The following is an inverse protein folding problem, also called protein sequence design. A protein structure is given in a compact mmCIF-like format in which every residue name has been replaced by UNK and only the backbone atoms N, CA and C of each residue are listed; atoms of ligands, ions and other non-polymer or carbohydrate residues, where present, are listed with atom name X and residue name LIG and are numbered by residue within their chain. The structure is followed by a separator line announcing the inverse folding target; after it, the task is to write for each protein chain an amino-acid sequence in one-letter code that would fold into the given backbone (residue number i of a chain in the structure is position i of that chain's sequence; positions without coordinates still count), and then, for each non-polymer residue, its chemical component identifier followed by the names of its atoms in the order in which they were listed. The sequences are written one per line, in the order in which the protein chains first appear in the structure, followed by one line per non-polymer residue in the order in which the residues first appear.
data_IF_865701735142
#
_entry.id   IF_865701735142
#
_cell.length_a   1.000
_cell.length_b   1.000
_cell.length_c   1.000
_cell.angle_alpha   90.00
_cell.angle_beta   90.00
_cell.angle_gamma   90.00
#
_symmetry.space_group_name_H-M   'P 1'
#
loop_
_entity.id
_entity.type
_entity.pdbx_description
1 polymer ?
#
# COMPACT_ATOMS: atom_id res chain seq x y z
N UNK A 1 21.12 7.84 -7.48
CA UNK A 1 22.50 7.80 -8.03
C UNK A 1 22.79 7.11 -9.48
N UNK A 2 23.62 7.76 -10.23
CA UNK A 2 23.57 6.98 -11.64
C UNK A 2 24.22 5.95 -11.61
N UNK A 3 23.98 4.74 -12.58
CA UNK A 3 24.33 3.24 -13.00
C UNK A 3 24.91 3.17 -14.15
N UNK A 4 25.79 2.74 -14.76
CA UNK A 4 26.24 2.75 -16.19
C UNK A 4 25.10 1.70 -16.66
N UNK A 5 25.21 1.53 -17.92
CA UNK A 5 24.36 0.87 -19.13
C UNK A 5 24.06 -0.25 -18.42
N UNK A 6 25.32 -1.44 -17.40
CA UNK A 6 25.20 -2.84 -17.63
C UNK A 6 24.64 -3.03 -15.74
N UNK A 7 24.39 -1.73 -15.02
CA UNK A 7 23.55 -1.48 -14.26
C UNK A 7 24.70 -1.91 -12.86
N UNK A 8 25.93 -0.95 -13.55
CA UNK A 8 26.84 -1.36 -12.04
C UNK A 8 27.08 0.30 -11.49
N UNK A 9 26.99 0.04 -9.94
CA UNK A 9 27.56 1.19 -9.14
C UNK A 9 28.42 0.62 -8.69
N UNK A 10 29.76 1.56 -8.77
CA UNK A 10 31.14 1.00 -7.78
C UNK A 10 30.66 1.77 -6.60
N UNK A 11 30.03 2.73 -5.93
CA UNK A 11 29.42 2.88 -4.92
C UNK A 11 28.92 2.03 -4.01
N UNK A 12 27.75 1.21 -4.93
CA UNK A 12 26.88 0.01 -4.39
C UNK A 12 27.70 -1.03 -4.30
N UNK A 13 28.75 -1.41 -5.17
CA UNK A 13 29.63 -2.20 -4.60
C UNK A 13 30.65 -2.20 -3.53
N UNK A 14 31.32 -1.21 -3.26
CA UNK A 14 31.60 -0.26 -2.21
C UNK A 14 31.07 -0.83 -0.30
N UNK A 15 29.64 -0.21 -0.21
CA UNK A 15 28.66 -0.96 0.30
C UNK A 15 28.28 -2.18 0.69
N UNK A 16 28.42 -3.39 -0.28
CA UNK A 16 28.00 -4.36 -0.33
C UNK A 16 26.71 -4.35 -0.61
N UNK A 17 26.14 -3.80 -1.91
CA UNK A 17 24.60 -3.65 -2.82
C UNK A 17 24.59 -4.19 -3.46
N UNK A 18 23.93 -5.03 -3.87
CA UNK A 18 23.89 -5.77 -5.27
C UNK A 18 22.27 -5.49 -6.02
N UNK A 19 21.94 -4.59 -6.68
CA UNK A 19 20.63 -4.56 -7.61
C UNK A 19 20.06 -6.17 -7.72
N UNK A 20 19.15 -6.63 -7.66
CA UNK A 20 18.75 -7.86 -8.49
C UNK A 20 18.80 -7.80 -9.68
N UNK A 21 19.63 -8.25 -10.05
CA UNK A 21 20.22 -8.66 -11.81
C UNK A 21 19.44 -9.92 -12.07
N UNK A 22 18.60 -10.92 -11.40
CA UNK A 22 17.85 -11.72 -11.88
C UNK A 22 17.00 -11.80 -13.35
N UNK A 23 17.42 -12.31 -14.06
CA UNK A 23 16.66 -12.10 -15.76
C UNK A 23 15.30 -11.80 -15.28
N UNK A 24 14.41 -10.83 -16.13
CA UNK A 24 13.05 -10.33 -15.87
C UNK A 24 12.65 -11.57 -16.38
N UNK A 25 11.86 -12.65 -15.62
CA UNK A 25 10.85 -13.82 -15.74
C UNK A 25 10.61 -13.61 -17.54
N UNK A 26 10.52 -14.16 -18.43
CA UNK A 26 9.76 -14.45 -19.62
C UNK A 26 7.99 -14.19 -19.44
N UNK A 27 7.52 -13.08 -20.65
CA UNK A 27 6.25 -12.55 -20.51
C UNK A 27 4.99 -13.84 -19.93
N UNK A 28 5.44 -13.57 -18.63
CA UNK A 28 3.82 -13.71 -18.47
C UNK A 28 2.88 -13.02 -18.53
N UNK A 29 1.76 -13.49 -19.30
CA UNK A 29 0.60 -12.43 -19.47
C UNK A 29 0.14 -11.65 -18.95
N UNK A 30 0.16 -10.69 -19.00
CA UNK A 30 -0.73 -9.42 -17.77
C UNK A 30 -1.31 -9.47 -17.36
N UNK A 31 -1.91 -9.82 -15.98
CA UNK A 31 -3.14 -10.71 -15.60
C UNK A 31 -4.41 -9.24 -16.10
N UNK A 32 -4.14 -8.61 -15.86
CA UNK A 32 -5.67 -7.37 -16.16
C UNK A 32 -5.81 -7.19 -17.76
N UNK A 33 -4.66 -7.43 -18.57
CA UNK A 33 -4.86 -6.54 -19.47
C UNK A 33 -6.31 -6.71 -20.13
N UNK A 34 -7.28 -7.69 -20.40
CA UNK A 34 -8.54 -7.22 -20.69
C UNK A 34 -9.61 -6.77 -20.11
N UNK A 35 -8.86 -6.57 -18.83
CA UNK A 35 -10.02 -5.53 -18.02
C UNK A 35 -9.54 -3.98 -18.29
N UNK A 36 -7.96 -3.69 -17.88
CA UNK A 36 -7.61 -2.41 -18.00
C UNK A 36 -7.59 -1.50 -19.05
N UNK A 37 -7.75 -0.21 -18.88
CA UNK A 37 -7.53 0.77 -19.51
C UNK A 37 -6.78 1.68 -19.21
N UNK A 38 -5.33 1.69 -19.97
CA UNK A 38 -3.97 2.37 -19.82
C UNK A 38 -4.52 3.96 -20.24
N UNK A 39 -4.84 5.02 -19.35
CA UNK A 39 -4.82 6.17 -19.92
C UNK A 39 -4.14 6.88 -20.74
N UNK A 40 -2.95 6.75 -19.80
CA UNK A 40 -1.75 7.44 -20.35
C UNK A 40 -1.63 7.24 -21.67
N UNK A 41 -2.20 5.93 -22.41
CA UNK A 41 -1.37 5.71 -23.99
C UNK A 41 -2.67 5.48 -24.89
N UNK A 42 -3.63 6.36 -24.31
CA UNK A 42 -4.73 6.18 -25.08
C UNK A 42 -5.05 8.00 -25.62
N UNK A 43 -5.74 8.00 -26.49
CA UNK A 43 -6.06 9.36 -27.37
C UNK A 43 -7.83 9.32 -26.99
N UNK A 44 -8.29 10.82 -27.63
CA UNK A 44 -9.61 11.12 -27.21
C UNK A 44 -10.27 9.81 -28.20
N UNK A 45 -9.96 9.32 -29.17
CA UNK A 45 -11.04 8.61 -30.08
C UNK A 45 -10.59 6.75 -29.42
N UNK A 46 -9.12 6.50 -29.57
CA UNK A 46 -8.69 5.37 -28.76
C UNK A 46 -9.51 4.90 -27.48
N UNK A 47 -9.86 6.22 -26.87
CA UNK A 47 -10.73 5.99 -25.40
C UNK A 47 -11.85 5.71 -25.28
N UNK A 48 -12.67 5.77 -26.39
CA UNK A 48 -13.89 6.13 -26.62
C UNK A 48 -14.29 4.06 -27.18
N UNK A 49 -13.26 4.10 -28.28
CA UNK A 49 -13.59 2.79 -28.92
C UNK A 49 -12.76 1.69 -27.60
N UNK A 50 -12.03 1.74 -26.70
CA UNK A 50 -11.66 0.39 -25.47
C UNK A 50 -12.95 0.79 -24.54
N UNK A 51 -13.37 1.81 -24.42
CA UNK A 51 -14.43 1.67 -23.58
C UNK A 51 -15.47 0.77 -23.73
N UNK A 52 -15.95 1.03 -25.42
CA UNK A 52 -16.99 0.43 -25.78
C UNK A 52 -16.64 -1.09 -25.93
N UNK A 53 -15.53 -1.21 -26.48
CA UNK A 53 -15.16 -3.04 -26.80
C UNK A 53 -15.48 -3.47 -25.19
N UNK A 54 -15.00 -2.45 -24.10
CA UNK A 54 -15.30 -3.02 -22.78
C UNK A 54 -16.83 -3.00 -22.31
N UNK A 55 -17.57 -2.82 -23.08
CA UNK A 55 -19.20 -2.92 -22.93
C UNK A 55 -20.21 -2.18 -21.94
N UNK A 56 -19.11 -0.76 -22.13
CA UNK A 56 -19.54 0.58 -21.80
C UNK A 56 -20.14 1.29 -22.25
N UNK A 57 -21.16 2.00 -21.69
CA UNK A 57 -22.15 2.86 -22.61
C UNK A 57 -21.65 4.13 -22.57
N UNK A 58 -20.98 4.58 -23.70
CA UNK A 58 -20.18 6.11 -23.62
C UNK A 58 -21.08 7.21 -24.28
N UNK A 59 -20.79 8.31 -24.36
CA UNK A 59 -21.72 9.40 -24.80
C UNK A 59 -20.90 10.74 -24.58
N UNK A 60 -20.43 11.71 -25.72
CA UNK A 60 -19.58 12.75 -25.17
C UNK A 60 -20.55 13.91 -25.25
N UNK A 61 -20.36 15.02 -24.60
CA UNK A 61 -20.87 16.06 -24.50
C UNK A 61 -19.99 17.19 -24.74
N UNK A 62 -20.26 17.66 -25.80
CA UNK A 62 -19.23 19.19 -25.82
C UNK A 62 -19.41 19.77 -25.34
N UNK A 63 -20.81 20.48 -24.97
CA UNK A 63 -20.55 21.66 -24.22
C UNK A 63 -20.06 21.74 -22.67
N UNK A 64 -20.03 20.75 -22.15
CA UNK A 64 -19.66 20.36 -21.09
C UNK A 64 -18.21 20.22 -20.70
N UNK A 65 -17.51 19.39 -22.46
CA UNK A 65 -16.25 19.05 -22.28
C UNK A 65 -16.33 17.76 -21.63
N UNK A 66 -17.12 17.01 -22.03
CA UNK A 66 -16.93 15.77 -20.90
C UNK A 66 -17.25 14.27 -21.58
N UNK A 67 -16.70 13.16 -20.94
CA UNK A 67 -17.22 11.76 -21.65
C UNK A 67 -18.55 11.04 -20.58
N UNK A 68 -19.54 10.79 -20.69
CA UNK A 68 -20.20 10.58 -19.80
C UNK A 68 -20.27 8.99 -20.22
N UNK A 69 -20.03 8.59 -19.04
CA UNK A 69 -19.77 6.58 -19.00
C UNK A 69 -20.42 6.33 -18.02
N UNK A 70 -21.51 4.83 -18.77
CA UNK A 70 -22.69 4.73 -17.39
C UNK A 70 -22.13 3.15 -17.04
N UNK A 71 -22.09 3.24 -15.49
CA UNK A 71 -22.12 1.58 -14.99
C UNK A 71 -23.32 1.38 -14.26
N UNK A 72 -23.03 0.24 -13.08
CA UNK A 72 -23.69 -0.27 -11.88
C UNK A 72 -23.27 0.65 -10.93
N UNK A 73 -21.73 0.28 -10.60
CA UNK A 73 -21.06 0.68 -9.15
C UNK A 73 -19.55 1.21 -10.29
N UNK A 74 -19.46 2.53 -9.51
CA UNK A 74 -17.93 2.76 -9.43
C UNK A 74 -17.29 2.99 -8.19
N UNK A 75 -15.83 2.37 -8.29
CA UNK A 75 -14.74 2.54 -7.20
C UNK A 75 -13.94 3.31 -7.58
N UNK A 76 -13.80 4.19 -6.30
CA UNK A 76 -12.28 4.79 -6.83
C UNK A 76 -11.62 4.36 -5.08
N UNK A 77 -10.21 3.96 -6.11
CA UNK A 77 -8.44 3.28 -5.81
C UNK A 77 -9.51 1.82 -6.00
N UNK A 78 -8.10 1.34 -6.27
CA UNK A 78 -7.29 -0.03 -6.32
C UNK A 78 -6.97 -0.74 -5.71
N UNK A 79 -7.19 -0.36 -4.47
CA UNK A 79 -6.01 -1.14 -3.25
C UNK A 79 -6.70 -2.09 -2.82
N UNK A 80 -6.58 -2.59 -1.15
CA UNK A 80 -6.94 -3.76 -0.21
C UNK A 80 -8.71 -3.59 -0.48
N UNK A 81 -9.14 -2.55 0.04
CA UNK A 81 -10.63 -2.16 0.01
C UNK A 81 -11.43 -2.71 -1.45
N UNK A 82 -11.07 -1.37 -2.32
CA UNK A 82 -11.31 -1.04 -3.64
C UNK A 82 -11.53 -2.50 -4.61
N UNK A 83 -10.30 -3.79 -4.57
CA UNK A 83 -10.36 -4.49 -5.05
C UNK A 83 -11.06 -5.56 -4.68
N UNK A 84 -10.99 -5.90 -3.37
CA UNK A 84 -12.06 -6.63 -3.01
C UNK A 84 -13.84 -6.31 -3.37
N UNK A 85 -14.10 -5.24 -3.43
CA UNK A 85 -15.11 -4.68 -4.06
C UNK A 85 -15.59 -4.61 -4.89
N UNK A 86 -14.67 -4.77 -5.64
CA UNK A 86 -14.46 -4.91 -7.18
C UNK A 86 -15.20 -6.65 -7.84
N UNK A 87 -14.34 -7.29 -6.88
CA UNK A 87 -14.48 -8.69 -7.10
C UNK A 87 -15.42 -8.91 -6.73
N UNK A 88 -16.31 -9.17 -5.45
CA UNK A 88 -17.54 -9.64 -5.29
C UNK A 88 -18.60 -8.94 -5.99
N UNK A 89 -18.57 -7.65 -6.27
CA UNK A 89 -19.57 -6.86 -7.39
C UNK A 89 -19.98 -7.27 -8.67
N UNK A 90 -18.61 -7.20 -9.50
CA UNK A 90 -18.17 -7.71 -10.54
C UNK A 90 -18.47 -9.17 -10.37
N UNK A 91 -18.60 -10.33 -9.94
CA UNK A 91 -18.86 -11.46 -9.63
C UNK A 91 -20.17 -12.05 -9.93
N UNK A 92 -21.26 -10.72 -8.63
CA UNK A 92 -22.74 -10.88 -8.65
C UNK A 92 -23.53 -10.28 -10.27
N UNK A 93 -22.42 -10.42 -11.37
CA UNK A 93 -22.80 -9.53 -12.35
C UNK A 93 -23.43 -8.08 -12.71
N UNK A 94 -22.66 -7.37 -11.74
CA UNK A 94 -23.35 -5.83 -11.93
C UNK A 94 -21.87 -5.64 -13.00
N UNK A 95 -22.09 -4.78 -13.58
CA UNK A 95 -21.57 -3.45 -14.77
C UNK A 95 -20.17 -2.49 -13.62
N UNK A 96 -19.20 -2.81 -13.36
CA UNK A 96 -18.09 -2.28 -12.52
C UNK A 96 -17.14 -1.86 -13.15
N UNK A 97 -17.02 -0.56 -12.50
CA UNK A 97 -15.60 0.79 -13.23
C UNK A 97 -14.65 0.94 -11.90
N UNK A 98 -13.47 0.70 -12.04
CA UNK A 98 -12.61 0.88 -10.75
C UNK A 98 -11.73 2.00 -11.38
N UNK A 99 -11.35 3.03 -10.61
CA UNK A 99 -10.49 4.33 -11.53
C UNK A 99 -9.49 3.92 -10.21
N UNK A 100 -8.43 3.83 -10.81
CA UNK A 100 -7.51 4.28 -10.03
C UNK A 100 -6.24 5.45 -10.76
N UNK A 101 -5.75 5.88 -9.65
CA UNK A 101 -4.77 7.28 -10.33
C UNK A 101 -3.18 6.90 -10.59
N UNK A 102 -2.88 5.94 -10.16
CA UNK A 102 -1.64 5.29 -10.80
C UNK A 102 -1.47 4.80 -11.64
N UNK A 103 -0.10 3.65 -12.25
CA UNK A 103 -0.13 3.45 -13.36
C UNK A 103 -0.23 1.78 -13.06
N UNK A 104 -0.33 0.82 -14.06
CA UNK A 104 -0.51 -0.54 -13.90
C UNK A 104 1.12 -0.94 -14.15
N UNK A 105 1.60 -1.73 -13.24
CA UNK A 105 3.01 -2.38 -13.49
C UNK A 105 2.77 -3.47 -13.62
N UNK A 106 3.69 -4.47 -14.17
CA UNK A 106 3.60 -6.07 -13.54
C UNK A 106 5.22 -6.75 -13.47
N UNK A 107 5.59 -7.62 -13.18
CA UNK A 107 6.78 -7.96 -12.72
C UNK A 107 7.50 -7.85 -13.60
N UNK A 108 7.98 -7.88 -14.67
CA UNK A 108 8.76 -6.95 -16.19
C UNK A 108 9.20 -5.49 -15.78
N UNK A 109 8.09 -4.69 -16.00
CA UNK A 109 7.96 -3.02 -15.32
C UNK A 109 9.01 -3.04 -14.46
N UNK A 110 8.87 -3.32 -13.01
CA UNK A 110 9.31 -2.90 -11.97
C UNK A 110 10.54 -2.69 -12.16
N UNK A 111 11.41 -1.38 -11.81
CA UNK A 111 12.69 -1.82 -11.30
C UNK A 111 13.57 -2.37 -10.49
N UNK A 112 14.39 -2.51 -10.40
CA UNK A 112 15.80 -2.93 -9.16
C UNK A 112 15.94 -1.19 -8.43
N UNK A 113 15.86 -0.72 -8.81
CA UNK A 113 16.06 0.92 -8.73
C UNK A 113 15.29 1.51 -7.49
N UNK A 114 15.67 1.17 -6.55
CA UNK A 114 14.88 2.36 -5.24
C UNK A 114 14.49 3.67 -5.25
N UNK A 115 14.58 4.68 -6.23
CA UNK A 115 14.26 5.61 -6.35
C UNK A 115 13.29 5.56 -7.66
N UNK A 116 13.67 5.00 -8.50
CA UNK A 116 13.08 5.22 -9.74
C UNK A 116 10.92 4.04 -9.49
N UNK A 117 11.32 3.19 -8.61
CA UNK A 117 10.07 2.36 -7.90
C UNK A 117 9.62 3.54 -6.91
N UNK A 118 10.05 4.04 -5.87
CA UNK A 118 9.66 4.88 -5.07
C UNK A 118 8.72 6.26 -6.07
N UNK A 119 9.52 6.57 -7.10
CA UNK A 119 8.76 7.75 -7.77
C UNK A 119 7.47 7.09 -8.03
N UNK A 120 7.53 6.01 -8.92
CA UNK A 120 6.37 5.41 -9.69
C UNK A 120 5.00 4.54 -9.03
N UNK A 121 5.70 4.21 -8.06
CA UNK A 121 5.28 3.54 -6.91
C UNK A 121 4.25 3.90 -6.19
N UNK A 122 4.81 5.03 -5.07
CA UNK A 122 4.26 5.77 -3.83
C UNK A 122 3.54 7.38 -4.31
N UNK A 123 2.42 7.40 -3.44
CA UNK A 123 2.34 9.10 -3.04
C UNK A 123 3.54 9.97 -2.88
N UNK A 124 3.53 10.70 -3.98
CA UNK A 124 4.73 12.18 -3.32
C UNK A 124 6.35 11.27 -3.40
N UNK A 125 6.13 10.23 -4.54
CA UNK A 125 7.72 9.55 -4.36
C UNK A 125 7.98 8.83 -3.69
N UNK A 126 7.08 8.40 -2.31
CA UNK A 126 7.77 7.91 -0.99
C UNK A 126 8.09 9.16 0.32
N UNK A 127 7.50 10.54 -0.28
CA UNK A 127 8.39 11.70 0.35
C UNK A 127 6.98 12.32 1.11
N UNK A 128 6.37 11.75 2.22
CA UNK A 128 5.31 12.55 2.42
C UNK A 128 5.28 12.52 3.79
N UNK A 129 5.49 13.41 4.59
CA UNK A 129 6.06 13.98 6.15
C UNK A 129 4.98 14.23 6.43
N UNK A 130 4.53 14.24 7.81
CA UNK A 130 3.27 15.27 8.78
C UNK A 130 4.27 16.37 8.73
N UNK A 131 3.19 17.23 8.59
CA UNK A 131 3.48 18.67 8.77
C UNK A 131 4.64 19.36 9.36
N UNK A 132 4.66 19.01 10.59
CA UNK A 132 6.15 19.27 11.83
C UNK A 132 6.79 17.92 11.60
N UNK A 133 7.13 17.07 10.50
CA UNK A 133 7.92 16.51 10.33
C UNK A 133 8.19 14.92 10.97
N UNK A 134 7.44 15.04 11.90
CA UNK A 134 7.40 13.57 13.09
C UNK A 134 7.30 12.46 12.57
N UNK A 135 6.45 12.26 11.34
CA UNK A 135 5.98 11.08 11.14
C UNK A 135 6.61 11.31 9.61
N UNK A 136 6.92 10.27 8.74
CA UNK A 136 7.25 10.09 7.27
C UNK A 136 6.43 8.91 7.16
N UNK A 137 5.23 9.01 5.92
CA UNK A 137 4.21 8.28 5.62
C UNK A 137 4.82 7.73 4.15
N UNK A 138 4.48 6.23 4.20
CA UNK A 138 4.75 5.30 3.23
C UNK A 138 3.39 5.02 2.76
N UNK A 139 2.60 5.66 1.51
CA UNK A 139 1.32 4.82 0.79
C UNK A 139 1.70 4.79 -0.47
N UNK A 140 0.89 3.50 -1.23
CA UNK A 140 1.09 3.14 -2.58
C UNK A 140 0.15 4.39 -3.28
N UNK A 141 0.49 4.24 -4.30
CA UNK A 141 -0.04 5.19 -5.73
C UNK A 141 0.37 4.88 -7.23
N UNK A 142 -0.57 3.41 -7.26
CA UNK A 142 -0.34 2.16 -8.59
C UNK A 142 -1.29 1.32 -8.47
N UNK A 143 -2.13 0.74 -9.60
CA UNK A 143 -2.77 -0.68 -9.60
C UNK A 143 -2.04 -1.18 -8.51
N UNK A 144 -3.27 -1.82 -7.64
CA UNK A 144 -3.19 -2.66 -6.27
C UNK A 144 -2.71 -1.44 -5.45
N UNK A 145 -2.64 -0.42 -5.10
CA UNK A 145 -2.06 0.44 -3.96
C UNK A 145 -1.65 0.11 -3.04
N UNK A 146 -1.48 -0.02 -1.83
CA UNK A 146 -0.46 -0.02 -0.79
C UNK A 146 0.00 -1.83 -1.01
N UNK A 147 -1.10 -2.57 -1.15
CA UNK A 147 -1.31 -3.96 -1.36
C UNK A 147 0.04 -4.56 -2.33
N UNK A 148 0.22 -4.00 -3.27
CA UNK A 148 1.41 -4.02 -4.25
C UNK A 148 2.69 -4.01 -3.77
N UNK A 149 3.04 -2.86 -2.83
CA UNK A 149 4.15 -2.90 -2.28
C UNK A 149 4.70 -2.49 -1.12
N UNK A 150 3.88 -3.56 -0.07
CA UNK A 150 3.97 -3.38 1.23
C UNK A 150 4.84 -4.78 1.13
N UNK A 151 5.19 -4.86 2.73
CA UNK A 151 6.44 -6.04 2.83
C UNK A 151 5.75 -7.63 3.05
N UNK A 152 4.58 -7.69 2.35
CA UNK A 152 3.52 -9.14 2.63
C UNK A 152 3.05 -9.43 3.91
N UNK A 153 3.64 -9.14 4.91
CA UNK A 153 3.35 -9.43 6.52
C UNK A 153 1.43 -9.07 6.33
N UNK A 154 0.93 -10.38 6.63
CA UNK A 154 -0.66 -10.76 7.02
C UNK A 154 -0.69 -10.48 8.58
N UNK A 155 -1.02 -9.64 9.09
CA UNK A 155 -1.73 -10.47 10.52
C UNK A 155 -2.80 -9.82 10.85
N UNK A 156 -3.81 -11.03 11.42
CA UNK A 156 -5.05 -11.06 12.02
C UNK A 156 -5.54 -10.09 12.93
N UNK A 157 -6.54 -9.57 12.93
CA UNK A 157 -6.59 -8.55 13.45
C UNK A 157 -7.25 -9.32 14.97
N UNK A 158 -6.10 -8.78 16.19
CA UNK A 158 -6.42 -9.54 17.24
C UNK A 158 -7.47 -9.64 18.20
N UNK A 159 -7.99 -10.67 18.61
CA UNK A 159 -9.06 -10.84 19.64
C UNK A 159 -9.45 -9.80 20.26
N UNK A 160 -8.68 -9.37 21.17
CA UNK A 160 -8.37 -8.18 22.10
C UNK A 160 -8.48 -6.83 21.20
N UNK A 161 -8.40 -6.52 20.23
CA UNK A 161 -8.86 -5.50 19.57
C UNK A 161 -10.23 -5.85 19.02
N UNK A 162 -10.57 -6.75 18.88
CA UNK A 162 -11.99 -7.04 18.26
C UNK A 162 -13.23 -6.83 19.09
N UNK A 163 -12.68 -7.30 20.42
CA UNK A 163 -13.38 -6.84 21.81
C UNK A 163 -13.36 -5.68 21.93
N UNK A 164 -12.11 -4.90 21.67
CA UNK A 164 -12.54 -3.33 21.95
C UNK A 164 -13.41 -2.38 21.43
N UNK A 165 -13.33 -3.14 19.81
CA UNK A 165 -14.23 -2.30 18.89
C UNK A 165 -15.20 -2.73 19.16
N UNK A 166 -16.04 -3.64 19.44
CA UNK A 166 -17.30 -4.21 19.69
C UNK A 166 -17.77 -3.46 20.86
N UNK A 167 -17.21 -4.16 21.83
CA UNK A 167 -17.88 -3.03 24.02
C UNK A 167 -17.92 -2.39 23.87
N UNK A 168 -16.18 -1.31 23.50
CA UNK A 168 -16.00 0.03 23.97
C UNK A 168 -16.69 1.41 22.84
N UNK A 169 -16.17 0.85 21.53
CA UNK A 169 -17.13 1.77 20.59
C UNK A 169 -18.17 1.41 19.45
N UNK A 170 -19.16 0.13 19.99
CA UNK A 170 -20.13 -0.74 19.86
C UNK A 170 -19.88 -0.78 18.34
N UNK A 171 -19.14 -1.36 17.96
CA UNK A 171 -18.82 -1.75 16.22
C UNK A 171 -19.54 -3.42 16.35
N UNK A 172 -21.04 -4.00 16.84
CA UNK A 172 -21.00 -5.33 16.64
C UNK A 172 -20.53 -6.11 16.09
N UNK A 173 -20.41 -5.71 14.66
CA UNK A 173 -20.09 -6.43 13.50
C UNK A 173 -18.30 -6.97 13.82
N UNK A 174 -17.52 -6.55 14.71
CA UNK A 174 -16.10 -6.77 14.91
C UNK A 174 -16.14 -8.24 16.18
N UNK A 175 -17.50 -8.49 16.33
CA UNK A 175 -17.72 -9.66 17.48
C UNK A 175 -18.34 -10.76 16.70
N UNK A 176 -18.88 -10.41 14.95
CA UNK A 176 -19.81 -11.33 14.88
C UNK A 176 -18.79 -12.38 14.11
N UNK A 177 -19.33 -13.59 13.53
CA UNK A 177 -18.91 -14.56 12.73
C UNK A 177 -18.40 -14.04 11.10
N UNK A 178 -19.56 -13.42 11.08
CA UNK A 178 -19.21 -12.79 9.77
C UNK A 178 -17.75 -12.15 9.54
N UNK A 179 -17.54 -11.00 10.69
CA UNK A 179 -16.13 -10.63 10.47
C UNK A 179 -14.70 -11.08 10.50
N UNK A 180 -15.22 -12.34 11.14
CA UNK A 180 -14.11 -13.89 11.28
C UNK A 180 -14.45 -14.64 9.80
N UNK A 181 -15.41 -14.68 9.36
CA UNK A 181 -15.86 -15.32 8.02
C UNK A 181 -15.15 -14.60 6.93
N UNK A 182 -14.87 -13.05 6.96
CA UNK A 182 -14.82 -12.33 5.72
C UNK A 182 -12.78 -12.31 5.72
N UNK A 183 -12.51 -12.11 7.22
CA UNK A 183 -10.73 -12.83 7.69
C UNK A 183 -10.22 -13.81 7.06
N UNK A 184 -11.26 -14.59 7.18
CA UNK A 184 -10.51 -16.28 6.60
C UNK A 184 -10.99 -16.30 4.98
N UNK A 185 -11.83 -15.74 4.61
CA UNK A 185 -11.89 -15.94 2.97
C UNK A 185 -10.82 -14.76 2.40
N UNK A 186 -10.30 -13.64 3.04
CA UNK A 186 -9.32 -12.65 2.42
C UNK A 186 -8.08 -13.29 2.50
N UNK A 187 -7.50 -14.04 3.89
CA UNK A 187 -6.39 -14.89 4.47
C UNK A 187 -6.30 -16.24 2.72
N UNK A 188 -7.61 -16.50 2.51
CA UNK A 188 -7.18 -17.78 1.76
C UNK A 188 -7.06 -17.61 0.07
N UNK A 189 -7.98 -16.59 -0.23
CA UNK A 189 -7.97 -15.49 -1.72
C UNK A 189 -6.50 -15.18 -2.21
N UNK A 190 -5.99 -14.44 -0.65
CA UNK A 190 -4.24 -14.17 -1.09
C UNK A 190 -3.09 -15.22 -0.65
N UNK A 191 -3.43 -16.63 -0.47
CA UNK A 191 -2.97 -17.19 0.10
C UNK A 191 -1.81 -17.09 1.02
N UNK A 192 -2.20 -16.31 1.89
CA UNK A 192 -1.42 -16.54 3.23
C UNK A 192 -0.72 -17.65 3.44
N UNK A 193 0.40 -17.91 4.49
CA UNK A 193 1.77 -19.03 4.45
C UNK A 193 2.40 -18.48 5.62
N UNK A 194 2.67 -19.45 6.85
CA UNK A 194 3.62 -19.34 7.82
C UNK A 194 4.72 -19.88 7.17
N UNK A 195 4.76 -20.24 6.24
CA UNK A 195 6.35 -20.45 5.73
C UNK A 195 7.36 -19.46 4.81
N UNK A 196 8.40 -19.48 5.28
CA UNK A 196 9.66 -18.82 4.18
C UNK A 196 11.24 -19.52 4.73
N UNK A 197 11.35 -19.80 3.36
CA UNK A 197 12.39 -21.04 3.13
C UNK A 197 13.87 -19.91 3.64
N UNK A 198 13.58 -19.05 3.73
CA UNK A 198 14.89 -17.89 3.67
C UNK A 198 14.30 -16.74 4.10
N UNK A 199 14.83 -16.71 5.71
CA UNK A 199 14.80 -15.60 6.47
C UNK A 199 15.98 -14.41 6.23
N UNK A 200 15.53 -13.41 6.64
CA UNK A 200 16.81 -12.09 5.96
C UNK A 200 18.06 -12.38 7.77
N UNK A 201 19.17 -11.83 6.99
CA UNK A 201 20.06 -11.37 8.13
C UNK A 201 19.58 -10.52 9.07
N UNK A 202 18.49 -9.85 8.52
CA UNK A 202 17.86 -9.14 10.05
C UNK A 202 16.83 -9.29 11.25
N UNK A 203 16.28 -10.76 10.14
CA UNK A 203 15.15 -11.44 11.12
C UNK A 203 16.19 -12.06 11.62
N UNK A 204 17.04 -13.03 11.21
CA UNK A 204 18.05 -14.11 12.07
C UNK A 204 18.76 -13.06 13.42
N UNK A 205 19.28 -11.67 13.19
CA UNK A 205 19.82 -10.95 14.30
C UNK A 205 18.69 -10.91 15.12
N UNK A 206 16.95 -10.37 14.63
CA UNK A 206 15.75 -10.21 15.93
C UNK A 206 15.83 -11.79 16.62
N UNK A 207 15.60 -12.48 15.97
CA UNK A 207 15.21 -14.18 16.08
C UNK A 207 16.09 -14.56 17.69
N UNK A 208 17.58 -14.71 17.15
CA UNK A 208 18.61 -15.21 17.85
C UNK A 208 18.72 -14.35 18.99
N UNK A 209 18.23 -12.79 18.76
CA UNK A 209 18.56 -12.00 19.62
C UNK A 209 17.58 -12.40 21.33
N UNK A 210 16.45 -12.04 20.26
CA UNK A 210 15.47 -12.54 21.36
C UNK A 210 15.37 -14.11 22.05
N UNK A 211 15.70 -15.03 21.54
CA UNK A 211 16.30 -16.70 21.98
C UNK A 211 16.92 -16.69 22.86
N UNK A 212 17.87 -15.61 22.92
CA UNK A 212 19.27 -15.52 24.24
C UNK A 212 19.23 -14.73 25.45
N UNK A 213 18.05 -13.99 24.88
CA UNK A 213 17.26 -13.32 26.40
C UNK A 213 16.11 -13.88 26.71
N UNK A 214 15.86 -15.08 26.32
CA UNK A 214 14.49 -15.72 26.60
C UNK A 214 13.29 -14.60 26.39
N UNK A 215 13.17 -13.84 25.50
CA UNK A 215 11.98 -13.48 24.71
C UNK A 215 11.26 -14.23 23.79
N UNK A 216 9.69 -14.29 23.38
CA UNK A 216 9.66 -14.92 22.38
C UNK A 216 9.14 -14.36 21.20
N UNK A 217 9.57 -15.07 20.43
CA UNK A 217 9.57 -14.76 18.83
C UNK A 217 8.05 -15.31 18.20
N UNK A 218 7.56 -15.25 17.26
CA UNK A 218 7.01 -15.12 16.66
C UNK A 218 6.78 -15.44 15.49
N UNK A 219 6.60 -16.48 14.55
CA UNK A 219 7.05 -15.95 12.58
C UNK A 219 5.83 -15.51 12.42
N UNK A 220 6.04 -14.15 11.49
CA UNK A 220 4.77 -13.74 10.25
C UNK A 220 4.45 -14.78 9.00
N UNK A 221 3.13 -14.21 9.09
CA UNK A 221 2.51 -15.31 8.05
C UNK A 221 2.37 -13.78 6.96
N UNK A 222 2.83 -14.39 5.57
CA UNK A 222 2.84 -13.75 4.07
C UNK A 222 2.15 -14.26 2.97
N UNK A 223 1.72 -13.29 2.30
CA UNK A 223 0.82 -13.50 1.06
C UNK A 223 1.40 -13.76 -0.28
N UNK A 224 3.12 -14.53 0.12
CA UNK A 224 3.61 -14.98 -1.10
C UNK A 224 3.89 -16.44 -0.46
N UNK A 225 5.00 -17.05 -2.24
CA UNK A 225 5.06 -18.24 -1.62
C UNK A 225 6.11 -18.47 -0.85
N UNK A 226 6.73 -20.09 -0.81
CA UNK A 226 7.88 -20.21 0.29
C UNK A 226 9.29 -20.12 0.10
N UNK A 227 9.19 -20.02 -1.34
CA UNK A 227 10.60 -19.69 -1.62
C UNK A 227 10.47 -18.07 -2.16
N UNK A 228 9.60 -16.96 -1.68
CA UNK A 228 9.44 -15.47 -2.63
C UNK A 228 10.51 -14.83 -0.42
N UNK A 229 11.60 -14.82 -1.39
CA UNK A 229 12.66 -14.01 -0.65
C UNK A 229 13.01 -13.04 -1.25
N UNK A 230 12.59 -11.97 -2.03
CA UNK A 230 13.21 -10.95 -2.91
C UNK A 230 13.84 -9.86 -1.98
N UNK A 231 13.65 -9.56 -0.89
CA UNK A 231 14.15 -8.88 -0.31
C UNK A 231 13.71 -7.44 -0.71
N UNK A 232 12.67 -6.77 -1.74
CA UNK A 232 12.53 -5.88 -2.44
C UNK A 232 10.74 -5.56 -2.68
N UNK A 233 10.36 -6.27 -2.14
CA UNK A 233 8.91 -6.41 -2.40
C UNK A 233 8.63 -4.86 -2.42
N UNK A 234 8.74 -4.22 -1.41
CA UNK A 234 8.47 -2.75 -1.38
C UNK A 234 8.66 -1.88 -2.64
N UNK A 235 9.84 -2.20 -3.61
CA UNK A 235 9.86 -1.44 -4.84
C UNK A 235 9.14 -2.81 -5.76
N UNK A 236 8.12 -2.93 -5.79
CA UNK A 236 7.43 -3.69 -6.70
C UNK A 236 8.20 -6.05 -6.57
N UNK A 237 7.13 -6.39 -7.04
CA UNK A 237 7.68 -7.65 -6.95
C UNK A 237 7.58 -8.59 -8.21
N UNK A 238 9.23 -7.95 -8.71
CA UNK A 238 10.10 -8.95 -9.92
C UNK A 238 9.81 -9.98 -9.92
N UNK A 239 9.01 -11.03 -9.01
CA UNK A 239 8.73 -12.35 -9.59
C UNK A 239 7.42 -12.28 -9.87
N UNK A 240 6.84 -11.26 -9.52
CA UNK A 240 5.11 -11.30 -9.52
C UNK A 240 4.52 -12.62 -8.72
N UNK A 241 5.09 -12.82 -7.41
CA UNK A 241 4.85 -13.99 -7.12
C UNK A 241 4.02 -13.44 -5.47
N UNK A 242 4.32 -12.35 -5.42
CA UNK A 242 3.72 -11.29 -4.10
C UNK A 242 2.25 -11.66 -4.64
N UNK A 243 1.00 -11.56 -3.62
CA UNK A 243 -0.40 -11.82 -3.87
C UNK A 243 -1.44 -10.36 -3.58
N UNK A 244 -0.95 -9.57 -4.26
CA UNK A 244 -1.44 -8.30 -3.75
C UNK A 244 -2.76 -8.53 -4.75
N UNK A 245 -3.31 -6.72 -4.09
CA UNK A 245 -4.87 -7.29 -4.63
C UNK A 245 -4.90 -7.17 -6.88
N UNK A 246 -3.69 -6.46 -6.95
CA UNK A 246 -3.56 -6.70 -8.75
C UNK A 246 -3.42 -8.11 -9.12
N UNK A 247 -2.68 -8.76 -8.64
CA UNK A 247 -2.66 -10.45 -8.36
C UNK A 247 -3.50 -11.44 -7.85
N UNK A 248 -4.56 -10.85 -7.30
CA UNK A 248 -5.45 -11.47 -6.64
C UNK A 248 -7.16 -11.15 -7.07
N UNK A 249 -7.68 -9.95 -6.28
CA UNK A 249 -9.15 -10.15 -6.73
C UNK A 249 -9.39 -8.54 -7.71
N UNK A 250 -8.58 -8.19 -8.17
CA UNK A 250 -8.39 -7.22 -9.42
C UNK A 250 -8.38 -8.39 -10.74
N UNK A 251 -8.00 -9.41 -10.24
CA UNK A 251 -8.03 -10.50 -11.42
C UNK A 251 -9.60 -11.01 -11.42
N UNK A 252 -9.91 -11.62 -10.24
CA UNK A 252 -11.22 -11.87 -10.26
C UNK A 252 -12.36 -10.84 -11.04
N UNK A 253 -12.22 -9.55 -10.51
CA UNK A 253 -13.25 -8.40 -10.81
C UNK A 253 -12.83 -8.49 -12.89
N UNK A 254 -11.88 -8.24 -13.24
CA UNK A 254 -11.85 -8.41 -14.76
C UNK A 254 -11.90 -9.53 -15.52
N UNK A 255 -12.00 -10.59 -14.78
CA UNK A 255 -12.44 -12.17 -15.23
C UNK A 255 -14.09 -12.33 -15.12
N UNK A 256 -14.59 -11.08 -14.42
CA UNK A 256 -15.80 -10.90 -14.39
C UNK A 256 -16.36 -10.03 -14.88
N UNK A 257 -15.84 -9.19 -15.94
CA UNK A 257 -16.18 -7.72 -16.56
C UNK A 257 -15.87 -6.92 -16.02
N UNK A 258 -15.63 -6.60 -15.12
CA UNK A 258 -15.17 -5.13 -14.60
C UNK A 258 -13.69 -4.21 -15.68
N UNK A 259 -14.29 -2.79 -15.28
CA UNK A 259 -13.31 -2.13 -16.43
C UNK A 259 -12.66 -1.45 -14.94
N UNK A 260 -11.20 -1.19 -15.66
CA UNK A 260 -10.54 -0.52 -14.85
C UNK A 260 -9.46 0.71 -15.28
N UNK A 261 -9.87 2.02 -14.63
CA UNK A 261 -9.19 2.93 -15.54
C UNK A 261 -7.76 3.26 -15.07
N UNK A 262 -6.64 3.06 -15.18
CA UNK A 262 -5.12 3.87 -14.46
C UNK A 262 -4.72 4.83 -15.03
N UNK A 263 -4.04 5.46 -14.28
CA UNK A 263 -4.09 7.19 -14.32
C UNK A 263 -4.87 8.00 -14.76
N UNK A 264 -6.16 7.24 -13.52
CA UNK A 264 -7.32 8.26 -13.88
C UNK A 264 -7.94 8.38 -12.17
N UNK A 265 -7.88 9.59 -11.66
CA UNK A 265 -8.00 10.55 -11.03
C UNK A 265 -9.68 11.36 -11.00
N UNK A 266 -10.00 10.37 -9.53
CA UNK A 266 -11.35 11.18 -8.82
C UNK A 266 -11.54 12.31 -8.85
N UNK A 267 -12.17 13.27 -8.88
CA UNK A 267 -11.78 14.75 -8.44
C UNK A 267 -13.21 15.34 -7.69
N UNK A 268 -14.23 14.68 -7.89
CA UNK A 268 -15.44 14.92 -7.35
C UNK A 268 -16.74 13.91 -6.93
N UNK A 269 -17.61 13.87 -6.31
CA UNK A 269 -18.62 12.96 -6.39
C UNK A 269 -19.86 14.06 -6.75
N UNK A 270 -21.07 13.29 -7.82
CA UNK A 270 -21.81 14.22 -8.32
C UNK A 270 -23.11 14.07 -7.36
N UNK A 271 -22.92 14.98 -6.08
CA UNK A 271 -24.22 14.59 -5.06
C UNK A 271 -25.57 15.60 -5.78
N UNK A 272 -26.88 14.81 -6.18
CA UNK A 272 -28.16 15.56 -6.40
C UNK A 272 -28.83 15.37 -4.90
N UNK A 273 -29.62 16.20 -4.84
CA UNK A 273 -30.55 16.73 -3.80
C UNK A 273 -31.70 15.24 -3.55
N UNK A 274 -31.82 14.94 -2.36
CA UNK A 274 -33.04 13.58 -2.56
C UNK A 274 -34.63 14.46 -3.13
N UNK A 275 -34.72 13.62 -3.78
CA UNK A 275 -36.63 13.73 -4.18
C UNK A 275 -37.06 13.84 -2.71
N UNK A 276 -38.18 15.05 -2.46
CA UNK A 276 -38.76 14.90 -1.18
C UNK A 276 -38.57 15.82 -0.48
N UNK A 277 -37.39 16.85 -0.60
CA UNK A 277 -36.92 17.93 0.38
C UNK A 277 -36.40 17.23 1.56
N UNK A 278 -36.02 16.11 1.65
CA UNK A 278 -35.26 16.16 2.82
C UNK A 278 -33.75 16.48 2.53
N UNK A 279 -33.18 16.95 3.51
CA UNK A 279 -31.51 17.14 3.80
C UNK A 279 -30.75 16.06 3.29
N UNK A 280 -31.43 14.82 2.48
CA UNK A 280 -30.63 14.03 2.19
C UNK A 280 -29.82 13.49 0.87
N UNK A 281 -28.68 13.90 0.48
CA UNK A 281 -28.05 13.71 -0.58
C UNK A 281 -28.07 12.22 -1.49
N UNK A 282 -28.40 12.26 -2.81
CA UNK A 282 -28.26 11.00 -3.67
C UNK A 282 -26.73 11.62 -4.37
N UNK A 283 -25.54 10.45 -4.32
CA UNK A 283 -24.72 10.14 -5.12
C UNK A 283 -25.02 9.37 -6.45
N UNK A 284 -24.77 10.02 -7.80
CA UNK A 284 -25.03 10.00 -8.61
C UNK A 284 -24.07 9.41 -9.62
N UNK A 285 -22.78 9.35 -8.85
CA UNK A 285 -21.32 8.87 -9.70
C UNK A 285 -20.32 9.86 -9.34
N UNK A 286 -19.63 9.99 -10.40
CA UNK A 286 -18.32 11.37 -9.93
C UNK A 286 -17.84 11.69 -11.31
N UNK A 287 -16.98 12.77 -11.11
CA UNK A 287 -16.31 13.42 -12.16
C UNK A 287 -14.75 13.16 -11.94
N UNK A 288 -14.44 12.69 -12.60
CA UNK A 288 -12.77 12.19 -13.03
C UNK A 288 -11.88 12.71 -14.39
N UNK A 289 -10.30 13.03 -13.82
CA UNK A 289 -9.60 12.95 -14.98
C UNK A 289 -8.39 12.82 -15.16
N UNK A 290 -8.20 12.20 -16.23
CA UNK A 290 -6.43 11.46 -16.64
C UNK A 290 -5.68 12.80 -16.33
N UNK A 291 -4.68 11.06 -15.95
CA UNK A 291 -3.41 11.78 -15.91
C UNK A 291 -2.87 12.87 -16.94
N UNK A 292 -1.96 13.80 -16.43
CA UNK A 292 -1.39 15.46 -17.66
C UNK A 292 -0.61 14.50 -18.36
N UNK A 293 0.25 12.80 -18.33
CA UNK A 293 1.04 11.89 -19.47
C UNK A 293 -0.14 11.77 -20.66
N UNK A 294 -1.76 11.66 -20.15
CA UNK A 294 -2.70 11.27 -21.09
C UNK A 294 -2.88 12.07 -22.40
N UNK A 295 -3.08 11.66 -23.44
CA UNK A 295 -3.74 13.04 -24.50
C UNK A 295 -5.33 12.60 -24.66
N UNK A 296 -5.89 12.25 -23.61
CA UNK A 296 -7.33 12.25 -23.51
C UNK A 296 -8.24 13.94 -22.61
N UNK A 297 -8.34 14.56 -23.54
CA UNK A 297 -8.52 16.32 -23.08
C UNK A 297 -9.82 16.55 -22.17
N UNK A 298 -10.78 15.41 -22.77
CA UNK A 298 -12.47 15.41 -21.78
C UNK A 298 -11.80 14.79 -20.45
N UNK A 299 -13.08 15.71 -19.51
CA UNK A 299 -13.19 14.80 -18.23
C UNK A 299 -14.15 13.98 -18.09
N UNK A 300 -13.90 12.66 -17.38
CA UNK A 300 -14.35 11.81 -17.06
C UNK A 300 -16.00 11.92 -16.28
N UNK A 301 -17.34 11.81 -16.82
CA UNK A 301 -18.54 12.15 -15.95
C UNK A 301 -18.44 10.54 -15.93
N UNK A 302 -18.64 9.72 -14.59
CA UNK A 302 -19.33 8.36 -14.38
C UNK A 302 -20.68 8.50 -13.59
N UNK A 303 -21.32 8.19 -14.30
CA UNK A 303 -22.94 7.81 -13.78
C UNK A 303 -22.98 6.52 -13.28
N UNK A 304 -23.15 6.42 -12.21
CA UNK A 304 -23.27 5.09 -11.66
C UNK A 304 -24.40 5.17 -10.33
N UNK A 305 -24.76 3.72 -9.85
CA UNK A 305 -26.47 3.64 -9.14
C UNK A 305 -25.51 4.07 -7.70
N UNK A 306 -24.28 3.26 -7.31
CA UNK A 306 -23.47 3.40 -6.14
C UNK A 306 -21.88 3.21 -6.44
N UNK A 307 -21.33 4.61 -5.77
CA UNK A 307 -20.57 4.70 -5.59
C UNK A 307 -19.46 4.29 -4.58
N UNK A 308 -18.43 3.87 -4.58
CA UNK A 308 -17.96 3.46 -3.46
C UNK A 308 -16.08 3.87 -3.61
N UNK A 309 -16.23 4.99 -1.77
CA UNK A 309 -14.63 5.57 -1.72
C UNK A 309 -13.49 4.58 -0.96
N UNK A 310 -12.71 4.36 -1.91
CA UNK A 310 -11.82 3.14 -1.45
C UNK A 310 -10.44 3.88 -1.66
N UNK A 311 -9.80 5.02 -1.28
CA UNK A 311 -8.75 5.86 -1.61
C UNK A 311 -7.34 5.87 -0.90
N UNK A 312 -8.12 4.83 0.40
CA UNK A 312 -7.42 5.05 1.68
C UNK A 312 -7.45 6.10 2.73
N UNK A 313 -7.18 5.89 3.90
CA UNK A 313 -7.39 7.19 4.95
C UNK A 313 -7.07 8.56 4.36
N UNK A 314 -5.65 8.40 3.43
CA UNK A 314 -5.47 9.55 2.77
C UNK A 314 -5.93 10.59 1.62
N UNK A 315 -6.92 10.16 1.07
CA UNK A 315 -6.87 10.58 0.00
C UNK A 315 -8.69 10.56 -0.11
N UNK A 316 -9.36 9.55 0.34
CA UNK A 316 -10.77 9.09 0.75
C UNK A 316 -11.12 10.33 1.64
N UNK A 317 -10.64 11.31 2.25
CA UNK A 317 -11.31 12.41 2.78
C UNK A 317 -11.13 13.56 2.28
N UNK A 318 -10.23 14.13 1.50
CA UNK A 318 -10.01 15.11 0.63
C UNK A 318 -11.24 15.14 -0.63
N UNK A 319 -11.46 13.72 -1.12
CA UNK A 319 -12.35 13.63 -2.04
C UNK A 319 -13.91 13.94 -1.59
N UNK A 320 -13.90 13.16 -0.29
CA UNK A 320 -15.04 13.80 0.39
C UNK A 320 -15.44 15.46 0.36
N UNK A 321 -14.51 15.79 0.96
CA UNK A 321 -14.42 17.51 1.02
C UNK A 321 -14.58 18.01 0.19
N UNK A 322 -14.02 17.85 -0.93
CA UNK A 322 -13.77 18.44 -2.83
C UNK A 322 -15.46 18.16 -3.11
N UNK A 323 -15.96 17.54 -2.48
CA UNK A 323 -17.45 16.95 -3.02
C UNK A 323 -18.72 18.06 -2.53
N UNK A 324 -18.12 18.35 -1.25
CA UNK A 324 -19.53 19.57 -0.77
C UNK A 324 -19.62 18.56 0.63
N UNK A 325 -19.89 17.52 1.10
CA UNK A 325 -19.81 16.77 2.31
C UNK A 325 -19.48 17.73 3.92
N UNK A 326 -20.56 17.66 4.41
CA UNK A 326 -20.31 18.61 5.53
C UNK A 326 -20.29 17.84 7.05
N UNK A 327 -20.11 16.56 7.01
CA UNK A 327 -19.77 15.79 7.87
C UNK A 327 -18.41 16.01 8.91
N UNK A 328 -18.60 16.59 9.99
CA UNK A 328 -17.50 17.57 10.94
C UNK A 328 -16.03 16.08 11.35
N UNK A 329 -16.60 14.84 10.88
CA UNK A 329 -15.69 14.04 11.22
C UNK A 329 -14.94 13.75 9.63
N UNK A 330 -15.53 14.23 8.73
CA UNK A 330 -14.60 13.68 7.71
C UNK A 330 -12.98 14.53 7.84
N UNK A 331 -11.81 13.59 7.67
CA UNK A 331 -10.76 14.35 7.45
C UNK A 331 -10.11 14.15 8.78
N UNK A 332 -10.56 13.80 10.09
CA UNK A 332 -10.75 13.44 11.38
C UNK A 332 -10.04 12.40 11.67
N UNK A 333 -9.52 11.96 12.65
CA UNK A 333 -9.40 10.68 13.83
C UNK A 333 -8.62 10.23 12.97
N UNK A 334 -7.36 10.37 12.24
CA UNK A 334 -6.35 9.85 11.23
C UNK A 334 -5.66 8.89 12.46
N UNK A 335 -5.52 7.76 12.14
CA UNK A 335 -4.49 6.66 13.07
C UNK A 335 -3.54 6.47 12.42
N UNK A 336 -2.08 6.23 13.12
CA UNK A 336 -1.16 5.75 12.43
C UNK A 336 -0.07 5.58 13.58
N UNK A 337 0.58 4.34 12.64
CA UNK A 337 1.80 3.38 13.95
C UNK A 337 2.78 4.40 14.08
N UNK A 338 3.48 4.92 15.07
CA UNK A 338 4.76 5.39 15.26
C UNK A 338 5.52 4.78 15.01
N UNK A 339 6.71 5.24 14.87
CA UNK A 339 7.56 4.04 14.37
C UNK A 339 9.12 4.37 14.56
N UNK A 340 9.66 3.63 15.73
CA UNK A 340 11.20 3.84 16.25
C UNK A 340 12.02 3.32 15.28
N UNK A 341 12.98 3.43 14.86
CA UNK A 341 14.74 2.43 14.13
C UNK A 341 15.86 2.12 15.48
N UNK A 342 16.34 1.29 15.30
CA UNK A 342 17.42 1.10 16.13
C UNK A 342 18.63 0.43 15.09
N UNK A 343 19.66 0.30 15.22
CA UNK A 343 20.55 0.34 14.65
C UNK A 343 21.68 -0.11 15.03
N UNK A 344 22.24 -1.85 14.42
CA UNK A 344 23.63 -2.26 15.14
C UNK A 344 24.44 -2.86 13.87
N UNK A 345 25.68 -2.86 13.87
CA UNK A 345 26.43 -3.10 12.97
C UNK A 345 27.09 -4.76 13.38
N UNK A 346 26.88 -5.75 12.49
CA UNK A 346 27.19 -7.12 13.17
C UNK A 346 28.43 -7.50 11.92
N UNK A 347 29.37 -7.47 11.97
CA UNK A 347 30.37 -8.66 11.38
C UNK A 347 30.32 -9.93 10.84
N UNK A 348 30.90 -10.20 10.42
CA UNK A 348 31.14 -11.53 9.58
C UNK A 348 31.09 -12.62 10.93
N UNK A 349 30.00 -13.11 10.53
CA UNK A 349 29.78 -14.18 12.05
C UNK A 349 29.17 -15.61 11.09
N UNK A 350 29.63 -16.86 11.50
CA UNK A 350 29.07 -18.02 10.79
C UNK A 350 28.00 -18.08 11.50
N UNK A 351 27.06 -17.73 12.39
CA UNK A 351 25.94 -17.62 12.83
C UNK A 351 25.12 -16.83 11.95
N UNK A 352 25.26 -16.11 11.69
CA UNK A 352 24.53 -14.73 10.75
C UNK A 352 24.60 -14.67 9.26
N UNK A 353 24.44 -15.42 8.31
CA UNK A 353 24.30 -15.58 7.00
C UNK A 353 23.52 -14.62 6.27
N UNK A 354 23.88 -13.98 5.01
CA UNK A 354 23.36 -13.07 3.95
C UNK A 354 22.95 -11.74 4.48
N UNK A 355 22.70 -10.51 3.44
CA UNK A 355 22.82 -9.35 3.78
C UNK A 355 21.42 -9.15 4.12
N UNK A 356 21.52 -7.15 4.43
CA UNK A 356 20.20 -6.33 5.43
C UNK A 356 19.25 -6.64 3.88
N UNK A 357 19.50 -6.64 3.15
CA UNK A 357 18.64 -6.50 1.62
C UNK A 357 17.96 -7.76 1.26
N UNK A 358 18.33 -8.78 2.02
CA UNK A 358 18.10 -10.43 0.89
C UNK A 358 17.50 -11.04 1.69
N UNK A 359 16.43 -11.94 1.65
CA UNK A 359 15.47 -12.88 2.15
C UNK A 359 14.33 -12.27 2.43
N UNK A 360 13.20 -13.10 3.10
CA UNK A 360 11.86 -12.54 3.37
C UNK A 360 12.29 -11.28 4.34
N UNK A 361 11.22 -10.43 4.37
CA UNK A 361 11.39 -9.22 5.18
C UNK A 361 11.08 -9.08 6.49
N UNK A 362 9.74 -9.20 6.70
CA UNK A 362 9.25 -9.89 8.15
C UNK A 362 8.93 -11.54 7.89
N UNK A 363 9.78 -11.76 8.42
CA UNK A 363 9.51 -13.40 8.92
C UNK A 363 9.63 -13.75 10.44
N UNK A 364 10.42 -12.60 10.98
CA UNK A 364 10.04 -12.62 12.77
C UNK A 364 9.76 -11.48 13.48
N UNK A 365 9.09 -11.62 14.30
CA UNK A 365 8.34 -10.42 15.21
C UNK A 365 8.64 -10.76 17.30
N UNK A 366 8.73 -9.86 17.55
CA UNK A 366 8.31 -10.13 19.33
C UNK A 366 7.55 -8.95 19.46
N UNK A 367 6.51 -9.43 19.96
CA UNK A 367 5.02 -8.41 20.85
C UNK A 367 5.86 -8.01 22.29
N UNK A 368 5.89 -6.85 22.52
CA UNK A 368 4.86 -6.53 23.49
C UNK A 368 3.93 -6.07 24.32
N UNK A 369 3.35 -7.32 24.85
CA UNK A 369 1.96 -6.97 25.20
C UNK A 369 1.61 -6.52 26.34
N UNK A 370 0.44 -5.38 26.60
CA UNK A 370 -0.18 -4.81 27.97
C UNK A 370 -1.32 -5.94 28.36
N UNK A 371 -1.12 -5.57 29.87
CA UNK A 371 -2.13 -6.53 30.55
C UNK A 371 -3.21 -6.95 30.31
N UNK A 372 -3.73 -6.90 29.45
CA UNK A 372 -5.02 -7.14 28.57
C UNK A 372 -4.60 -8.41 27.29
N UNK A 373 -3.25 -8.48 27.04
CA UNK A 373 -3.20 -9.21 26.28
C UNK A 373 -2.65 -8.44 24.98
N UNK A 374 -3.03 -7.17 24.96
CA UNK A 374 -3.18 -6.77 23.63
C UNK A 374 -1.74 -6.02 22.99
N UNK A 375 -1.13 -6.46 22.02
CA UNK A 375 0.15 -6.05 21.90
C UNK A 375 0.38 -4.32 21.68
N UNK A 376 0.75 -3.95 22.71
CA UNK A 376 1.23 -2.25 22.84
C UNK A 376 2.71 -2.12 21.94
N UNK A 377 3.88 -2.83 21.56
CA UNK A 377 4.57 -2.65 20.78
C UNK A 377 4.84 -3.84 19.82
N UNK A 378 5.32 -3.81 18.24
CA UNK A 378 6.03 -5.09 17.91
C UNK A 378 6.85 -4.54 17.84
N UNK A 379 8.13 -5.59 17.70
CA UNK A 379 9.65 -5.15 17.09
C UNK A 379 9.78 -6.27 15.99
N UNK A 380 10.16 -5.70 14.88
CA UNK A 380 9.82 -6.00 13.70
C UNK A 380 11.69 -5.72 13.00
N UNK A 381 11.52 -6.23 11.45
CA UNK A 381 12.74 -5.83 10.40
C UNK A 381 12.39 -5.08 9.41
N UNK A 382 12.75 -4.09 9.16
CA UNK A 382 12.44 -3.32 7.66
C UNK A 382 12.98 -4.33 6.62
N UNK A 383 12.69 -3.42 5.08
CA UNK A 383 13.04 -3.40 3.92
C UNK A 383 13.76 -2.00 3.70
N UNK A 384 14.68 -1.76 3.73
CA UNK A 384 15.72 -0.37 3.38
C UNK A 384 16.42 -0.22 2.45
N UNK A 385 16.07 0.18 1.17
CA UNK A 385 17.55 0.54 0.40
C UNK A 385 18.37 1.16 0.83
N UNK A 386 19.46 1.28 0.03
CA UNK A 386 20.75 2.10 0.45
C UNK A 386 20.36 4.12 0.80
N UNK A 387 19.46 4.37 0.06
CA UNK A 387 19.05 5.20 -0.36
C UNK A 387 18.52 5.52 0.71
N UNK A 388 16.67 4.88 1.17
CA UNK A 388 15.94 5.17 2.60
C UNK A 388 16.88 5.26 3.79
N UNK A 389 18.04 4.20 3.50
CA UNK A 389 18.75 3.72 4.98
C UNK A 389 19.38 5.13 5.13
N UNK A 390 20.43 5.74 4.29
CA UNK A 390 21.17 7.09 4.19
C UNK A 390 19.97 8.33 4.64
N UNK A 391 18.49 8.22 4.27
CA UNK A 391 18.06 9.44 4.74
C UNK A 391 17.54 9.18 6.17
N UNK A 392 17.07 8.13 6.55
CA UNK A 392 16.61 7.86 8.20
C UNK A 392 17.90 7.33 8.95
N UNK A 393 19.30 7.26 8.55
CA UNK A 393 20.04 6.60 9.71
C UNK A 393 20.35 7.92 10.51
N UNK A 394 20.40 8.55 11.86
CA UNK A 394 21.25 9.76 12.23
C UNK A 394 21.95 10.16 11.84
N UNK A 395 22.36 11.40 11.64
CA UNK A 395 22.80 12.24 11.27
C UNK A 395 24.23 12.86 12.03
N UNK A 396 25.38 12.03 12.04
CA UNK A 396 26.87 13.11 13.21
C UNK A 396 27.29 13.35 12.22
N UNK A 397 28.03 13.22 11.56
CA UNK A 397 29.14 13.92 10.52
C UNK A 397 29.45 13.12 9.26
N UNK A 398 29.91 13.73 8.15
CA UNK A 398 30.22 13.09 7.11
C UNK A 398 31.53 12.01 6.99
N UNK A 399 32.03 12.10 8.15
CA UNK A 399 32.48 10.56 8.62
C UNK A 399 31.90 9.49 8.73
N UNK A 400 31.00 9.71 9.63
CA UNK A 400 29.66 8.36 10.07
C UNK A 400 29.21 8.23 9.20
N UNK A 401 28.72 9.26 8.22
CA UNK A 401 27.61 8.44 7.22
C UNK A 401 28.57 7.69 5.85
N UNK A 402 29.66 8.08 6.16
CA UNK A 402 30.55 6.85 5.00
C UNK A 402 30.62 5.74 5.94
N UNK A 403 31.20 5.58 7.13
CA UNK A 403 31.94 4.65 7.73
C UNK A 403 30.28 3.43 7.84
N UNK A 404 28.79 4.17 8.44
CA UNK A 404 28.09 3.48 8.27
C UNK A 404 27.73 2.72 6.83
N UNK A 405 27.65 3.97 5.43
CA UNK A 405 27.44 2.71 4.11
C UNK A 405 28.10 2.40 4.43
N UNK A 406 29.07 2.16 3.92
CA UNK A 406 30.67 0.91 4.02
C UNK A 406 30.11 -0.04 4.53
N UNK A 407 29.43 0.27 5.81
CA UNK A 407 28.85 -1.21 6.65
C UNK A 407 27.47 -1.69 6.39
N UNK A 408 26.43 -0.93 5.40
CA UNK A 408 25.28 -1.22 5.32
C UNK A 408 24.97 -2.29 4.90
N UNK A 409 25.31 -2.79 4.24
CA UNK A 409 24.59 -4.73 4.20
C UNK A 409 24.83 -5.62 5.54
N UNK A 410 25.22 -5.22 6.07
CA UNK A 410 25.75 -5.89 7.88
C UNK A 410 25.36 -5.27 8.76
N UNK A 411 24.88 -4.15 8.68
CA UNK A 411 23.98 -3.15 9.69
C UNK A 411 22.52 -3.69 9.63
N UNK A 412 22.12 -4.54 10.85
CA UNK A 412 20.32 -4.47 11.02
C UNK A 412 19.77 -3.66 11.67
N UNK A 413 18.68 -3.55 10.98
CA UNK A 413 17.79 -1.99 11.39
C UNK A 413 16.63 -2.87 11.60
N UNK A 414 15.92 -2.61 13.41
CA UNK A 414 15.01 -3.22 13.29
C UNK A 414 14.11 -1.91 14.09
N UNK A 415 12.63 -2.61 14.41
CA UNK A 415 12.05 -0.81 14.45
C UNK A 415 11.02 -1.47 15.37
N UNK A 416 10.63 -0.71 16.30
CA UNK A 416 9.90 -0.76 16.99
C UNK A 416 8.32 -0.14 16.51
N UNK A 417 6.97 -1.01 16.42
CA UNK A 417 5.84 -0.29 16.01
C UNK A 417 4.81 -0.02 17.42
N UNK A 418 4.36 1.20 17.74
CA UNK A 418 3.75 1.69 18.89
C UNK A 418 2.42 1.09 18.09
N UNK A 419 1.73 0.52 19.28
CA UNK A 419 0.31 0.72 18.87
C UNK A 419 -0.39 2.31 19.55
N UNK A 420 -1.06 3.05 18.56
CA UNK A 420 -1.25 4.17 19.00
C UNK A 420 -2.28 4.43 19.62
N UNK A 421 -1.72 5.60 20.31
CA UNK A 421 -3.46 6.55 21.02
C UNK A 421 -3.61 7.95 20.83
N UNK A 422 -2.27 8.72 19.52
CA UNK A 422 -2.65 9.52 19.06
C UNK A 422 -3.52 10.18 17.89
N UNK A 423 -3.44 11.06 17.33
CA UNK A 423 -4.56 10.61 16.23
C UNK A 423 -4.10 12.24 15.56
N UNK A 424 -4.84 12.22 14.27
CA UNK A 424 -4.00 13.26 13.11
C UNK A 424 -5.74 13.54 12.71
N UNK A 425 -5.17 14.60 11.05
CA UNK A 425 -6.06 14.77 10.26
C UNK A 425 -5.17 15.07 8.87
N UNK A 426 -6.73 14.63 7.87
CA UNK A 426 -6.36 14.85 6.55
C UNK A 426 -7.40 15.63 6.01
N UNK A 427 -7.50 16.64 5.86
CA UNK A 427 -8.77 17.82 5.47
C UNK A 427 -8.32 18.16 3.73
N UNK A 428 -6.51 18.05 3.56
CA UNK A 428 -6.30 18.18 2.30
C UNK A 428 -5.30 17.34 2.00
N UNK A 429 -5.21 16.91 0.71
CA UNK A 429 -4.38 16.43 0.13
C UNK A 429 -3.08 16.26 -0.07
N UNK A 430 -1.91 15.74 0.37
CA UNK A 430 -0.82 16.07 0.87
C UNK A 430 -0.42 16.58 1.82
N UNK A 431 -1.40 16.97 2.75
CA UNK A 431 -0.83 18.15 3.98
C UNK A 431 -1.94 17.13 5.29
N UNK A 432 -1.41 16.54 6.05
CA UNK A 432 -0.91 15.22 7.23
C UNK A 432 -0.67 16.00 8.36
N UNK A 433 -1.81 16.02 9.38
CA UNK A 433 -0.95 16.84 11.13
C UNK A 433 -1.36 15.38 11.68
N UNK A 434 -0.61 15.32 13.04
CA UNK A 434 -0.58 13.75 13.27
C UNK A 434 0.19 14.71 14.83
N UNK A 435 -0.99 14.42 15.66
CA UNK A 435 -0.20 14.21 17.14
C UNK A 435 0.24 13.32 18.20
N UNK A 436 1.32 12.96 18.10
CA UNK A 436 1.60 12.16 19.06
C UNK A 436 1.50 11.74 20.49
N UNK A 437 0.20 10.83 20.79
CA UNK A 437 -0.12 10.74 22.43
C UNK A 437 1.33 10.47 23.44
N UNK A 438 1.23 11.13 25.01
CA UNK A 438 2.13 10.70 25.86
C UNK A 438 2.42 9.07 25.32
N UNK A 439 1.76 8.81 25.47
CA UNK A 439 1.94 7.14 25.82
C UNK A 439 2.65 6.54 24.43
N UNK A 440 2.67 6.86 23.37
CA UNK A 440 2.81 6.68 22.36
C UNK A 440 4.24 6.90 22.18
N UNK A 441 4.67 8.17 23.16
CA UNK A 441 6.07 8.58 23.00
C UNK A 441 6.95 7.91 23.95
N UNK A 442 6.09 7.03 25.32
CA UNK A 442 6.57 6.19 26.16
C UNK A 442 6.83 4.78 25.91
N UNK A 443 5.53 4.28 25.00
CA UNK A 443 6.11 3.14 24.51
C UNK A 443 7.18 3.13 22.94
N UNK A 444 7.70 4.28 22.21
CA UNK A 444 8.45 4.54 21.89
C UNK A 444 9.70 4.36 22.45
N UNK A 445 10.04 4.68 23.55
CA UNK A 445 10.95 4.62 24.33
C UNK A 445 11.02 3.46 24.84
N UNK A 446 10.54 2.54 24.99
CA UNK A 446 10.69 1.52 25.84
C UNK A 446 10.75 0.36 24.32
N UNK A 447 10.43 0.56 23.49
CA UNK A 447 10.55 -0.21 22.34
C UNK A 447 12.13 0.00 21.85
N UNK A 448 12.62 1.12 21.62
CA UNK A 448 14.08 1.53 21.90
C UNK A 448 14.83 0.78 22.49
#
# INVERSE_FOLDING_TARGET
MQTDVNGHNPMWKAIGYKVDTREKLKPKKRLLQEGVIETTYETNSTFIQSLSEKGLEVTEDEEKNVYKIKCDVVIVGSGCGGGVAAAILANSGYKVIVLEKGEYFVSQDYSSLEGVSMNQLYESGGILPTHDGKMMILAGSTLGGGSAINWAACVRTPDSVMKEWSEKYKLPLFASSDYRSAMDSVCRRIGVTDKCNKESFQNQVLRKGCERIGLKVESVTVNASEDHYCGSCCYGCRTGDKKGTDSTWLVDAVENGAVILTGCRAEKLILKDGNNGTKRKNCSGLIAATSWRSMITKKLQIESKVTISSCGSLLTPPLMISSGLQNPNIGKNLHLHPVQFAWGYFPEDENLSGSNYEGGIITSIHKVLAENSTPKIIIEAPALGPASFSALVPWNSGRDIKDRLAKYSRTANLFALVRDKGSGEVKREGRVSYRLDQMDKENLRIGL
#
